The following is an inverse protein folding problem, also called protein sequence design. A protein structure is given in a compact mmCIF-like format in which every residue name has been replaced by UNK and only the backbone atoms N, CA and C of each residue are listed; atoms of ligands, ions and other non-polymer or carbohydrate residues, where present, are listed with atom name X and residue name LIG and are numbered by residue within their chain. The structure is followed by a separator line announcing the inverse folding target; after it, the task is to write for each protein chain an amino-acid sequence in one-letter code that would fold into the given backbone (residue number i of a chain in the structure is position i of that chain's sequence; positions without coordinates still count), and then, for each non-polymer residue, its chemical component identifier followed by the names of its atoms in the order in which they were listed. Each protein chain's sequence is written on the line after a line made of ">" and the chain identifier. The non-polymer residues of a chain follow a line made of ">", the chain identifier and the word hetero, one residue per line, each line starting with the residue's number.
data_IF_563002717392
#
_entry.id   IF_563002717392
#
_cell.length_a   1.000
_cell.length_b   1.000
_cell.length_c   1.000
_cell.angle_alpha   90.00
_cell.angle_beta   90.00
_cell.angle_gamma   90.00
#
_symmetry.space_group_name_H-M   'P 1'
#
loop_
_entity.id
_entity.type
_entity.pdbx_description
1 polymer ?
#
# COMPACT_ATOMS: atom_id res chain seq x y z
N UNK A 1 3.52 -5.03 -14.80
CA UNK A 1 3.33 -6.21 -13.63
C UNK A 1 2.40 -5.47 -12.93
N UNK A 2 2.83 -4.32 -12.24
CA UNK A 2 2.70 -3.84 -11.46
C UNK A 2 0.93 -3.09 -11.70
N UNK A 3 1.08 -2.55 -12.65
CA UNK A 3 -0.39 -1.75 -13.62
C UNK A 3 -1.33 -2.76 -13.62
N UNK A 4 -1.23 -4.24 -14.33
CA UNK A 4 -1.70 -5.34 -14.46
C UNK A 4 -2.71 -5.81 -13.69
N UNK A 5 -1.79 -6.27 -11.92
CA UNK A 5 -2.21 -7.02 -11.14
C UNK A 5 -2.50 -6.47 -10.01
N UNK A 6 -1.25 -5.55 -9.31
CA UNK A 6 -1.36 -4.88 -8.15
C UNK A 6 -2.41 -3.66 -8.37
N UNK A 7 -2.51 -2.48 -9.13
CA UNK A 7 -3.63 -1.73 -9.07
C UNK A 7 -5.04 -2.41 -8.87
N UNK A 8 -5.33 -3.36 -9.76
CA UNK A 8 -6.78 -4.12 -9.79
C UNK A 8 -6.79 -4.78 -8.35
N UNK A 9 -6.08 -5.43 -7.76
CA UNK A 9 -6.16 -5.76 -6.56
C UNK A 9 -6.31 -4.73 -5.06
N UNK A 10 -5.42 -4.13 -5.22
CA UNK A 10 -5.55 -2.49 -4.51
C UNK A 10 -7.21 -2.04 -4.84
N UNK A 11 -7.58 -1.62 -6.00
CA UNK A 11 -8.67 -1.12 -5.98
C UNK A 11 -10.21 -1.90 -5.46
N UNK A 12 -9.84 -3.37 -5.83
CA UNK A 12 -10.66 -4.26 -5.23
C UNK A 12 -10.65 -4.45 -3.87
N UNK A 13 -9.46 -4.75 -3.06
CA UNK A 13 -9.27 -4.45 -1.54
C UNK A 13 -9.99 -3.29 -0.78
N UNK A 14 -9.75 -2.12 -1.41
CA UNK A 14 -10.12 -0.81 -0.98
C UNK A 14 -11.87 -0.72 -1.06
N UNK A 15 -12.38 -0.98 -2.23
CA UNK A 15 -13.68 -1.38 -2.37
C UNK A 15 -14.28 -2.37 -1.54
N UNK A 16 -13.47 -3.57 -1.30
CA UNK A 16 -14.34 -4.01 -0.51
C UNK A 16 -14.07 -3.90 1.05
N UNK A 17 -13.86 -2.76 1.71
CA UNK A 17 -13.26 -2.43 2.58
C UNK A 17 -12.25 -3.18 3.55
N UNK A 18 -11.77 -3.68 3.00
CA UNK A 18 -10.01 -4.59 3.50
C UNK A 18 -9.00 -3.68 4.00
N UNK A 19 -8.70 -3.97 4.65
CA UNK A 19 -7.45 -3.54 5.50
C UNK A 19 -6.19 -4.01 4.60
N UNK A 20 -5.83 -2.78 4.36
CA UNK A 20 -4.30 -2.70 3.30
C UNK A 20 -3.37 -2.91 4.95
N UNK A 21 -2.06 -3.63 4.48
CA UNK A 21 -1.47 -4.04 5.15
C UNK A 21 0.19 -4.60 4.48
N UNK A 22 1.41 -3.82 4.61
CA UNK A 22 2.35 -4.40 4.03
C UNK A 22 3.57 -5.20 4.78
N UNK A 23 4.33 -5.46 4.63
CA UNK A 23 5.49 -6.87 5.01
C UNK A 23 6.31 -5.44 5.65
N UNK A 24 6.76 -4.92 4.76
CA UNK A 24 7.93 -3.93 5.96
C UNK A 24 7.43 -2.23 5.45
N UNK A 25 7.55 -1.12 5.58
CA UNK A 25 7.52 0.09 5.99
C UNK A 25 7.91 0.37 4.95
N UNK A 26 6.65 0.90 4.08
CA UNK A 26 7.00 1.39 2.09
C UNK A 26 7.41 2.71 2.13
N UNK A 27 7.81 3.02 3.25
CA UNK A 27 8.27 4.80 3.37
C UNK A 27 9.59 4.91 3.26
N UNK A 28 10.32 3.83 3.34
CA UNK A 28 12.18 3.48 3.84
C UNK A 28 12.54 3.29 2.27
N UNK A 29 13.82 4.22 2.21
CA UNK A 29 14.17 4.72 0.83
C UNK A 29 14.76 3.52 0.06
N UNK A 30 15.24 2.44 0.88
CA UNK A 30 15.69 1.02 0.06
C UNK A 30 14.23 0.57 -0.38
N UNK A 31 12.90 0.56 -0.17
CA UNK A 31 11.99 0.37 -1.21
C UNK A 31 11.33 1.30 -2.40
N UNK A 32 11.82 2.56 -2.35
CA UNK A 32 12.03 3.57 -3.11
C UNK A 32 11.62 2.79 -4.89
N UNK A 33 12.37 1.78 -4.81
CA UNK A 33 12.04 1.39 -6.69
C UNK A 33 11.82 0.02 -6.69
N UNK A 34 10.62 -0.45 -5.60
CA UNK A 34 9.86 -1.52 -5.22
C UNK A 34 8.87 -1.71 -5.58
N UNK A 35 8.06 -2.71 -5.79
CA UNK A 35 6.38 -2.57 -6.10
C UNK A 35 5.55 -2.47 -4.36
N UNK A 36 6.21 -2.43 -3.42
CA UNK A 36 5.64 -2.40 -2.28
C UNK A 36 5.79 -0.65 -1.88
N UNK A 37 6.86 0.32 -2.76
CA UNK A 37 6.77 1.84 -2.85
C UNK A 37 5.68 1.97 -3.70
N UNK A 38 5.52 1.42 -4.89
CA UNK A 38 4.27 1.95 -6.23
C UNK A 38 3.13 1.39 -5.46
N UNK A 39 2.67 0.40 -4.65
CA UNK A 39 1.60 -0.29 -3.87
C UNK A 39 1.22 1.12 -3.20
N UNK A 40 1.85 1.88 -2.12
CA UNK A 40 1.92 2.60 -1.03
C UNK A 40 1.74 3.65 -1.97
N UNK A 41 2.21 4.64 -2.77
CA UNK A 41 2.41 5.87 -3.53
C UNK A 41 1.29 5.89 -4.29
N UNK A 42 0.84 4.69 -4.86
CA UNK A 42 -1.02 4.27 -5.44
C UNK A 42 -2.22 4.91 -4.49
N UNK A 43 -2.22 3.90 -3.48
CA UNK A 43 -3.13 4.25 -2.51
C UNK A 43 -3.17 5.65 -2.05
N UNK A 44 -2.24 6.19 -1.79
CA UNK A 44 -2.35 7.63 -1.24
C UNK A 44 -2.73 8.27 -2.65
N UNK A 45 -2.05 8.53 -3.84
CA UNK A 45 -2.62 9.16 -4.58
C UNK A 45 -4.18 9.05 -5.30
N UNK A 46 -4.78 7.85 -4.96
CA UNK A 46 -5.88 7.18 -5.37
C UNK A 46 -6.71 6.94 -4.44
N UNK A 47 -6.64 6.76 -3.29
CA UNK A 47 -7.52 6.21 -2.38
C UNK A 47 -7.55 6.74 -1.11
N UNK A 48 -6.86 8.19 -1.33
CA UNK A 48 -6.62 9.09 -0.02
C UNK A 48 -6.28 8.27 1.38
N UNK A 49 -5.15 7.40 1.53
CA UNK A 49 -4.37 6.84 2.32
C UNK A 49 -3.45 7.89 2.82
N UNK A 50 -3.01 8.32 3.58
CA UNK A 50 -2.79 9.65 4.27
C UNK A 50 -1.12 8.95 5.11
N UNK A 51 -1.08 7.89 6.15
CA UNK A 51 0.50 7.29 6.98
C UNK A 51 0.22 5.89 6.62
N UNK A 52 1.03 5.35 7.10
CA UNK A 52 1.38 3.62 7.46
C UNK A 52 1.77 3.62 8.67
N UNK A 53 0.84 2.89 9.83
CA UNK A 53 1.58 2.34 11.47
C UNK A 53 1.75 0.99 11.28
N UNK A 54 2.90 0.83 12.22
CA UNK A 54 2.99 -0.70 12.30
C UNK A 54 2.42 -0.88 13.69
N UNK A 55 1.90 -2.47 13.58
CA UNK A 55 1.56 -3.42 14.57
C UNK A 55 1.78 -4.56 14.18
N UNK A 56 2.45 -4.87 15.18
CA UNK A 56 3.22 -6.04 15.30
C UNK A 56 4.08 -6.51 14.38
N UNK A 57 4.35 -7.57 13.51
CA UNK A 57 5.33 -7.57 12.22
C UNK A 57 4.61 -6.75 10.70
N UNK A 58 3.59 -5.96 10.60
CA UNK A 58 3.14 -5.76 9.42
C UNK A 58 3.02 -4.02 9.78
N UNK A 59 2.81 -3.23 8.67
CA UNK A 59 2.67 -2.11 8.63
C UNK A 59 1.42 -2.16 7.81
N UNK A 60 0.61 -1.11 8.29
CA UNK A 60 -1.01 -0.75 8.13
C UNK A 60 -1.09 0.65 7.87
N UNK A 61 -2.02 0.90 6.47
CA UNK A 61 -2.41 1.82 5.73
C UNK A 61 -3.33 2.73 6.75
N UNK A 62 -3.12 3.70 6.73
CA UNK A 62 -5.09 4.66 7.40
C UNK A 62 -5.03 5.51 6.11
N UNK A 63 -6.48 6.08 6.14
CA UNK A 63 -7.04 7.48 5.57
C UNK A 63 -7.11 7.67 6.40
#
# INVERSE_FOLDING_TARGET
>A
MFEAFNKPALDDAVAQGKTIRFSHNPKLSQYEKSALRWEWDYLKEHHGYVDVYKKGDFWYGTK
#
